data_IF_099092569255
#
_entry.id   IF_099092569255
#
_cell.length_a   1.000
_cell.length_b   1.000
_cell.length_c   1.000
_cell.angle_alpha   90.00
_cell.angle_beta   90.00
_cell.angle_gamma   90.00
#
_symmetry.space_group_name_H-M   'P 1'
#
loop_
_entity.id
_entity.type
_entity.pdbx_description
1 polymer ?
#
# COMPACT_ATOMS: atom_id res chain seq x y z
N UNK A 1 -4.35 11.53 -9.65
CA UNK A 1 -5.25 10.53 -9.81
C UNK A 1 -4.63 9.36 -9.95
N UNK A 2 -4.89 7.84 -9.08
CA UNK A 2 -4.22 7.10 -9.38
C UNK A 2 -3.01 6.68 -8.40
N UNK A 3 -1.58 7.57 -9.05
CA UNK A 3 -0.53 7.55 -8.65
C UNK A 3 -0.51 8.06 -6.84
N UNK A 4 -1.57 9.43 -6.61
CA UNK A 4 -1.30 9.58 -5.10
C UNK A 4 -1.83 8.57 -4.50
N UNK A 5 -2.69 7.97 -4.39
CA UNK A 5 -3.66 6.68 -4.02
C UNK A 5 -2.35 5.77 -3.00
N UNK A 6 -1.48 5.50 -3.82
CA UNK A 6 -0.39 4.57 -2.79
C UNK A 6 0.52 5.16 -1.91
N UNK A 7 0.68 6.97 -2.02
CA UNK A 7 1.21 7.43 -0.73
C UNK A 7 -0.45 7.80 -0.40
N UNK A 8 -1.46 7.64 -0.11
CA UNK A 8 -2.05 8.09 0.65
C UNK A 8 -2.39 6.26 1.32
N UNK A 9 -2.77 5.30 0.48
CA UNK A 9 -1.97 4.55 1.57
C UNK A 9 -0.66 3.83 2.46
N UNK A 10 -0.01 4.69 2.02
CA UNK A 10 1.31 4.61 3.18
C UNK A 10 1.07 5.82 4.37
N UNK A 11 0.58 6.87 4.06
CA UNK A 11 0.30 7.47 5.22
C UNK A 11 -0.95 6.36 6.19
N UNK A 12 -1.84 5.76 5.79
CA UNK A 12 -3.07 5.23 6.71
C UNK A 12 -2.86 3.68 7.01
N UNK A 13 -1.73 3.07 6.35
CA UNK A 13 -2.01 1.63 6.77
C UNK A 13 -1.37 1.11 7.99
N UNK A 14 -0.97 1.88 8.57
CA UNK A 14 -0.80 1.90 10.39
C UNK A 14 -1.73 2.15 10.97
N UNK A 15 -2.91 3.25 10.69
CA UNK A 15 -4.04 3.82 11.36
C UNK A 15 -5.67 3.89 10.90
N UNK A 16 -5.30 3.13 9.58
CA UNK A 16 -6.82 2.44 9.36
C UNK A 16 -6.44 1.03 9.71
N UNK A 17 -6.98 0.23 10.68
CA UNK A 17 -7.01 -0.85 11.06
C UNK A 17 -7.58 -1.91 10.63
N UNK A 18 -8.84 -1.17 9.69
CA UNK A 18 -10.32 -1.81 9.36
C UNK A 18 -9.83 -2.44 7.88
N UNK A 19 -8.95 -1.06 7.45
CA UNK A 19 -8.92 -1.02 5.80
C UNK A 19 -7.28 -2.13 5.85
N UNK A 20 -6.55 -2.59 6.71
CA UNK A 20 -5.73 -3.34 7.11
C UNK A 20 -6.13 -4.99 6.97
N UNK A 21 -7.27 -4.61 8.08
CA UNK A 21 -7.93 -6.44 8.18
C UNK A 21 -8.54 -6.61 7.34
N UNK A 22 -9.03 -5.60 6.08
CA UNK A 22 -9.87 -5.82 4.96
C UNK A 22 -8.92 -6.47 3.98
N UNK A 23 -7.72 -6.26 4.00
CA UNK A 23 -6.54 -6.20 2.75
C UNK A 23 -6.11 -7.77 3.13
N UNK A 24 -5.70 -7.95 4.80
CA UNK A 24 -5.59 -8.82 4.80
C UNK A 24 -6.47 -10.37 4.68
N UNK A 25 -7.94 -10.33 4.38
CA UNK A 25 -8.97 -11.24 4.29
C UNK A 25 -9.18 -11.34 2.73
N UNK A 26 -8.42 -10.48 1.75
CA UNK A 26 -8.69 -10.74 0.53
C UNK A 26 -7.70 -11.72 0.17
N UNK A 27 -8.42 -12.94 -0.56
CA UNK A 27 -7.69 -13.71 -1.08
C UNK A 27 -7.05 -14.12 -2.92
N UNK A 28 -7.58 -12.38 -3.02
CA UNK A 28 -7.01 -12.43 -4.66
C UNK A 28 -6.63 -11.26 -4.82
N UNK A 29 -5.88 -10.84 -6.20
CA UNK A 29 -5.41 -9.46 -6.33
C UNK A 29 -6.77 -8.43 -6.68
N UNK A 30 -8.15 -9.15 -7.01
CA UNK A 30 -8.97 -8.64 -7.44
C UNK A 30 -10.11 -8.46 -6.26
N UNK A 31 -9.91 -9.03 -5.20
CA UNK A 31 -10.50 -9.45 -4.26
C UNK A 31 -9.65 -7.79 -3.19
N UNK A 32 -8.29 -7.49 -3.08
CA UNK A 32 -7.19 -6.43 -2.70
C UNK A 32 -7.86 -5.47 -3.16
N UNK A 33 -8.21 -5.27 -4.73
CA UNK A 33 -7.98 -3.73 -5.46
C UNK A 33 -9.94 -3.73 -4.94
N UNK A 34 -10.84 -4.35 -4.37
CA UNK A 34 -12.00 -4.23 -4.56
C UNK A 34 -11.98 -3.25 -2.81
N UNK A 35 -11.36 -3.98 -2.15
CA UNK A 35 -10.74 -3.55 -0.72
C UNK A 35 -10.19 -2.10 -0.80
N UNK A 36 -9.63 -2.09 -1.84
CA UNK A 36 -8.97 -0.59 -1.49
C UNK A 36 -9.85 0.66 -2.59
N UNK A 37 -10.68 -0.09 -3.40
CA UNK A 37 -11.66 0.62 -3.96
C UNK A 37 -12.75 1.00 -2.64
N UNK A 38 -12.85 0.31 -2.11
CA UNK A 38 -13.92 0.63 -1.05
C UNK A 38 -13.38 1.69 0.09
N UNK A 39 -12.84 1.94 -0.24
CA UNK A 39 -11.33 2.78 0.99
C UNK A 39 -11.04 4.26 0.05
N UNK A 40 -11.72 3.85 -1.39
CA UNK A 40 -11.40 5.03 -2.33
C UNK A 40 -10.05 5.32 -2.04
N UNK A 41 -9.18 3.77 -2.75
CA UNK A 41 -7.91 4.06 -2.97
C UNK A 41 -8.25 3.30 -4.46
N UNK A 42 -7.58 3.82 -5.55
CA UNK A 42 -7.77 3.15 -6.96
C UNK A 42 -6.57 2.99 -7.32
N UNK A 43 -5.91 2.17 -7.42
CA UNK A 43 -4.54 1.73 -7.80
C UNK A 43 -4.51 -0.04 -8.03
N UNK A 44 -3.89 -0.61 -9.24
CA UNK A 44 -3.47 -2.41 -9.10
C UNK A 44 -1.98 -2.59 -8.31
N UNK A 45 -1.89 -3.44 -8.61
CA UNK A 45 -0.47 -4.12 -7.80
C UNK A 45 0.86 -3.77 -8.60
N UNK A 46 0.21 -3.50 -9.97
CA UNK A 46 1.29 -3.06 -11.27
C UNK A 46 1.67 -1.28 -10.95
N UNK A 47 0.01 -0.57 -10.41
CA UNK A 47 0.59 0.58 -10.35
C UNK A 47 1.45 0.59 -9.20
N UNK A 48 1.54 -0.09 -8.53
CA UNK A 48 2.11 0.39 -6.48
C UNK A 48 3.35 -0.17 -6.82
N UNK A 49 3.63 -1.00 -7.56
CA UNK A 49 5.19 -1.61 -8.32
C UNK A 49 5.62 -0.63 -8.86
N UNK A 50 5.17 0.39 -10.00
CA UNK A 50 6.08 1.50 -10.42
C UNK A 50 6.04 2.93 -9.61
N UNK A 51 4.65 3.01 -8.69
CA UNK A 51 4.82 4.06 -7.48
C UNK A 51 6.49 4.25 -6.57
N UNK A 52 6.18 2.58 -6.23
CA UNK A 52 7.27 2.24 -5.03
C UNK A 52 8.72 2.89 -4.81
N UNK A 53 9.35 3.49 -6.05
CA UNK A 53 10.65 3.72 -6.25
C UNK A 53 10.89 5.13 -6.24
N UNK A 54 9.66 5.63 -6.49
CA UNK A 54 9.04 7.23 -6.41
C UNK A 54 8.93 7.67 -5.09
N UNK A 55 8.77 6.84 -3.91
CA UNK A 55 7.69 6.82 -2.45
C UNK A 55 9.51 6.57 -1.90
N UNK A 56 10.45 6.05 -2.16
CA UNK A 56 11.58 5.57 -1.79
C UNK A 56 12.96 6.95 -1.54
N UNK A 57 13.10 7.55 -3.08
CA UNK A 57 13.37 8.57 -3.39
C UNK A 57 12.75 9.98 -2.86
N UNK A 58 11.77 10.27 -2.03
CA UNK A 58 11.09 10.82 -1.53
C UNK A 58 11.39 10.89 -0.08
N UNK A 59 11.64 9.66 0.57
CA UNK A 59 12.03 9.80 2.07
C UNK A 59 13.46 10.54 2.32
N UNK A 60 13.02 11.60 2.87
CA UNK A 60 14.45 12.40 3.29
C UNK A 60 15.26 11.96 4.77
N UNK A 61 14.73 10.70 5.67
CA UNK A 61 14.97 10.95 6.53
C UNK A 61 15.45 9.06 7.00
N UNK A 62 16.28 8.73 7.78
CA UNK A 62 16.32 7.49 8.21
C UNK A 62 15.02 6.56 8.47
N UNK A 63 14.36 7.63 9.34
CA UNK A 63 13.36 7.17 10.17
C UNK A 63 11.91 6.83 8.99
N UNK A 64 11.97 7.78 8.06
CA UNK A 64 10.66 7.47 7.11
C UNK A 64 11.14 6.07 6.12
N UNK A 65 12.49 5.83 5.74
CA UNK A 65 12.91 5.41 4.82
C UNK A 65 13.01 3.45 5.96
N UNK A 66 12.96 3.99 7.04
CA UNK A 66 12.55 2.59 7.65
C UNK A 66 11.11 2.33 7.79
N UNK A 67 10.24 3.13 7.80
CA UNK A 67 8.83 2.78 8.03
C UNK A 67 8.14 2.93 6.25
N UNK A 68 9.36 3.09 5.49
CA UNK A 68 8.65 2.68 4.09
C UNK A 68 8.91 1.66 3.38
N UNK A 69 10.19 1.02 4.35
CA UNK A 69 10.72 -0.81 3.86
C UNK A 69 9.92 -1.28 4.98
N UNK A 70 9.38 -0.73 6.37
CA UNK A 70 8.27 -1.62 6.91
C UNK A 70 6.97 -2.30 5.99
N UNK A 71 6.24 -0.55 4.86
CA UNK A 71 5.18 -0.54 4.25
C UNK A 71 5.55 -1.95 3.20
N UNK A 72 6.28 -1.51 2.42
CA UNK A 72 7.00 -2.49 1.35
C UNK A 72 6.82 -3.71 1.62
N UNK A 73 7.14 -4.37 2.99
CA UNK A 73 7.48 -5.13 3.31
C UNK A 73 6.04 -5.99 3.63
N UNK A 74 5.68 -5.53 4.37
CA UNK A 74 4.10 -5.51 4.55
C UNK A 74 3.10 -6.19 2.88
N UNK A 75 3.38 -4.92 2.13
CA UNK A 75 2.48 -5.18 0.67
C UNK A 75 2.63 -6.40 0.21
N UNK A 76 4.25 -6.38 0.13
CA UNK A 76 4.50 -7.63 -0.62
C UNK A 76 4.64 -9.15 0.03
N UNK A 77 4.38 -9.25 1.18
CA UNK A 77 3.71 -10.17 2.37
C UNK A 77 2.34 -10.23 1.75
N UNK A 78 1.19 -9.53 1.66
CA UNK A 78 -0.35 -9.53 1.37
C UNK A 78 -0.14 -10.11 -0.09
N UNK A 79 0.49 -9.77 -1.06
CA UNK A 79 0.70 -10.70 -2.55
C UNK A 79 0.94 -11.62 -2.45
N UNK A 80 1.69 -12.46 -1.49
CA UNK A 80 2.01 -13.97 -1.25
C UNK A 80 1.42 -14.78 -0.64
N UNK A 81 0.35 -14.19 -0.23
CA UNK A 81 -0.86 -14.92 0.56
C UNK A 81 -2.02 -15.10 -0.17
#
# INVERSE_FOLDING_TARGET
MTMDNVRRLFEVFETDKELRKNLYLAESSEAREAALREAGLFFTDDEFDAMIDTLHVKCQTVEEAERFFEFRNWWDFLRRS
#
